data_IF_544321310239
#
_entry.id   IF_544321310239
#
_cell.length_a   1.000
_cell.length_b   1.000
_cell.length_c   1.000
_cell.angle_alpha   90.00
_cell.angle_beta   90.00
_cell.angle_gamma   90.00
#
_symmetry.space_group_name_H-M   'P 1'
#
loop_
_entity.id
_entity.type
_entity.pdbx_description
1 polymer ?
#
# COMPACT_ATOMS: atom_id res chain seq x y z
N UNK A 1 -32.43 -3.31 8.14
CA UNK A 1 -31.88 -3.60 7.22
C UNK A 1 -30.40 -3.73 7.77
N UNK A 2 -29.51 -5.01 7.66
CA UNK A 2 -28.41 -5.00 8.51
C UNK A 2 -27.20 -4.38 6.86
N UNK A 3 -26.08 -4.07 7.75
CA UNK A 3 -25.58 -3.18 6.60
C UNK A 3 -24.61 -4.32 5.70
N UNK A 4 -23.97 -3.90 4.45
CA UNK A 4 -23.31 -4.58 3.64
C UNK A 4 -22.84 -3.93 2.66
N UNK A 5 -21.24 -5.42 2.89
CA UNK A 5 -20.35 -5.15 1.90
C UNK A 5 -19.99 -5.43 1.16
N UNK A 6 -19.29 -4.94 0.07
CA UNK A 6 -19.37 -5.42 -1.25
C UNK A 6 -17.63 -5.29 -1.89
N UNK A 7 -17.47 -6.22 -1.64
CA UNK A 7 -15.51 -6.57 -1.51
C UNK A 7 -15.25 -6.84 -2.66
N UNK A 8 -14.69 -6.32 -3.82
CA UNK A 8 -13.75 -7.37 -4.94
C UNK A 8 -12.85 -7.99 -4.42
N UNK A 9 -12.89 -9.53 -4.51
CA UNK A 9 -11.38 -10.38 -4.25
C UNK A 9 -11.74 -11.13 -2.74
N UNK A 10 -12.78 -10.60 -2.46
CA UNK A 10 -13.25 -11.00 -0.67
C UNK A 10 -12.06 -12.57 -0.42
N UNK A 11 -12.29 -13.48 -0.96
CA UNK A 11 -11.39 -14.75 -0.75
C UNK A 11 -9.93 -14.78 -0.99
N UNK A 12 -9.58 -13.42 -1.83
CA UNK A 12 -8.07 -13.31 -2.41
C UNK A 12 -7.45 -13.43 -1.02
N UNK A 13 -6.80 -14.01 0.10
CA UNK A 13 -5.92 -13.27 0.97
C UNK A 13 -4.41 -12.07 0.46
N UNK A 14 -4.20 -12.06 -0.63
CA UNK A 14 -3.63 -11.07 -1.12
C UNK A 14 -3.76 -9.73 -1.40
N UNK A 15 -5.40 -10.04 -1.36
CA UNK A 15 -6.20 -8.95 -2.26
C UNK A 15 -5.57 -7.81 -0.58
N UNK A 16 -5.47 -6.38 -0.98
CA UNK A 16 -5.03 -5.18 -0.05
C UNK A 16 -6.58 -4.55 0.86
N UNK A 17 -7.34 -4.66 -0.43
CA UNK A 17 -8.52 -4.16 -0.33
C UNK A 17 -9.70 -4.91 0.57
N UNK A 18 -9.39 -6.29 -0.07
CA UNK A 18 -10.16 -7.09 1.02
C UNK A 18 -9.86 -7.43 2.22
N UNK A 19 -8.70 -7.02 2.35
CA UNK A 19 -7.98 -7.44 3.94
C UNK A 19 -8.50 -6.15 4.95
N UNK A 20 -8.35 -4.99 4.09
CA UNK A 20 -8.68 -3.64 4.67
C UNK A 20 -10.22 -3.33 4.98
N UNK A 21 -11.33 -3.71 3.97
CA UNK A 21 -12.43 -4.33 4.08
C UNK A 21 -13.04 -4.85 5.21
N UNK A 22 -12.43 -6.42 5.44
CA UNK A 22 -12.49 -6.96 6.91
C UNK A 22 -12.10 -6.57 7.84
N UNK A 23 -10.66 -5.53 8.21
CA UNK A 23 -10.89 -4.71 9.54
C UNK A 23 -11.97 -3.75 9.83
N UNK A 24 -12.36 -3.17 8.44
CA UNK A 24 -13.38 -1.87 9.38
C UNK A 24 -14.86 -3.13 9.49
N UNK A 25 -15.04 -3.89 9.07
CA UNK A 25 -16.05 -5.14 9.33
C UNK A 25 -15.84 -5.26 10.77
N UNK A 26 -14.53 -6.29 11.05
CA UNK A 26 -14.59 -6.16 12.38
C UNK A 26 -14.66 -5.07 13.65
N UNK A 27 -14.35 -4.25 13.01
CA UNK A 27 -14.53 -2.82 13.95
C UNK A 27 -16.14 -2.19 13.84
N UNK A 28 -16.58 -3.12 13.44
CA UNK A 28 -18.29 -2.37 13.27
C UNK A 28 -18.56 -1.34 12.62
N UNK A 29 -17.96 -1.00 11.32
CA UNK A 29 -18.26 0.25 10.82
C UNK A 29 -19.02 -0.05 9.81
N UNK A 30 -19.92 1.01 9.84
CA UNK A 30 -21.18 1.20 8.78
C UNK A 30 -22.86 1.16 9.76
N UNK A 31 -23.85 1.44 9.55
CA UNK A 31 -24.89 1.51 9.75
C UNK A 31 -26.03 0.84 9.33
N UNK A 32 -27.44 0.63 9.98
CA UNK A 32 -28.48 -0.66 9.42
C UNK A 32 -28.71 0.22 8.02
N UNK A 33 -28.84 -0.27 7.24
CA UNK A 33 -29.47 0.28 5.60
C UNK A 33 -28.38 0.16 4.84
N UNK A 34 -27.12 0.56 5.32
CA UNK A 34 -26.03 0.98 4.04
C UNK A 34 -25.78 -0.05 3.66
N UNK A 35 -24.88 0.14 2.20
CA UNK A 35 -24.61 -0.57 0.94
C UNK A 35 -22.85 0.26 1.20
N UNK A 36 -21.84 -0.42 2.05
CA UNK A 36 -20.61 -0.25 1.35
C UNK A 36 -19.97 -1.24 0.33
N UNK A 37 -19.25 -0.04 -0.88
CA UNK A 37 -18.59 -0.88 -2.07
C UNK A 37 -17.20 -0.01 -1.98
N UNK A 38 -16.44 -1.26 -1.86
CA UNK A 38 -15.11 -1.09 -1.63
C UNK A 38 -14.34 -1.35 -3.19
N UNK A 39 -13.92 -0.69 -3.68
CA UNK A 39 -12.61 -0.31 -5.04
C UNK A 39 -13.57 0.50 -5.98
N UNK A 40 -13.23 0.25 -7.12
CA UNK A 40 -13.96 0.96 -8.19
C UNK A 40 -13.98 -0.33 -9.25
N UNK A 41 -14.19 0.57 -10.91
CA UNK A 41 -13.94 -0.29 -12.02
C UNK A 41 -14.45 -1.59 -12.56
N UNK A 42 -14.97 -2.38 -11.96
CA UNK A 42 -15.01 -3.47 -11.62
C UNK A 42 -16.86 -3.78 -12.06
N UNK A 43 -17.61 -4.41 -12.72
CA UNK A 43 -18.36 -4.91 -12.77
C UNK A 43 -19.79 -4.97 -11.67
N UNK A 44 -19.23 -5.62 -10.79
CA UNK A 44 -19.29 -6.24 -9.51
C UNK A 44 -19.94 -4.56 -8.42
N UNK A 45 -19.05 -3.83 -8.36
CA UNK A 45 -18.96 -2.86 -7.79
C UNK A 45 -20.13 -1.47 -8.33
N UNK A 46 -19.86 -1.67 -9.72
CA UNK A 46 -20.90 -0.60 -10.03
C UNK A 46 -22.25 -1.42 -10.65
N UNK A 47 -22.64 -2.66 -10.61
CA UNK A 47 -24.30 -3.16 -10.28
C UNK A 47 -24.55 -3.20 -8.87
N UNK A 48 -23.44 -3.57 -7.83
CA UNK A 48 -24.11 -3.53 -6.92
C UNK A 48 -24.48 -1.71 -6.29
N UNK A 49 -23.53 -0.55 -6.65
CA UNK A 49 -23.92 0.53 -6.48
C UNK A 49 -25.46 1.08 -7.22
N UNK A 50 -25.75 0.29 -8.25
CA UNK A 50 -26.75 0.65 -8.96
C UNK A 50 -28.09 -0.21 -8.52
N UNK A 51 -27.78 -1.33 -8.08
CA UNK A 51 -28.68 -1.76 -6.79
C UNK A 51 -29.01 -0.76 -5.66
N UNK A 52 -28.37 -0.32 -4.79
CA UNK A 52 -28.29 0.18 -3.78
C UNK A 52 -29.13 1.77 -4.13
N UNK A 53 -28.85 2.48 -4.97
CA UNK A 53 -29.47 3.46 -5.59
C UNK A 53 -31.21 2.99 -5.69
N UNK A 54 -31.85 2.07 -6.41
CA UNK A 54 -32.66 1.45 -6.88
C UNK A 54 -33.30 1.42 -5.79
N UNK A 55 -32.84 0.36 -4.86
CA UNK A 55 -33.48 -0.06 -3.68
C UNK A 55 -33.81 0.87 -2.40
N UNK A 56 -33.51 2.21 -2.79
CA UNK A 56 -33.43 3.39 -1.81
C UNK A 56 -32.44 3.15 -0.43
N UNK A 57 -31.19 2.16 -0.52
CA UNK A 57 -30.59 2.26 0.21
C UNK A 57 -29.67 3.11 0.30
N UNK A 58 -28.73 3.44 1.76
CA UNK A 58 -27.76 4.55 1.55
C UNK A 58 -26.24 4.08 0.73
N UNK A 59 -26.04 4.38 -0.17
CA UNK A 59 -24.64 4.14 -0.79
C UNK A 59 -23.59 4.69 -0.25
N UNK A 60 -22.64 4.28 0.34
CA UNK A 60 -21.19 4.27 0.34
C UNK A 60 -20.40 3.85 -0.12
N UNK A 61 -19.51 4.74 -0.93
CA UNK A 61 -18.40 4.23 -1.61
C UNK A 61 -17.39 4.46 -1.39
N UNK A 62 -15.95 3.22 -1.00
CA UNK A 62 -14.77 3.59 -0.34
C UNK A 62 -13.59 3.22 -1.49
N UNK A 63 -13.40 3.88 -2.25
CA UNK A 63 -12.44 3.47 -3.46
C UNK A 63 -10.96 3.26 -3.02
N UNK A 64 -10.24 3.08 -1.91
CA UNK A 64 -8.73 2.91 -1.52
C UNK A 64 -7.90 2.58 -2.61
N UNK A 65 -7.91 3.90 -2.97
CA UNK A 65 -6.54 5.19 -3.57
C UNK A 65 -6.76 4.81 -5.32
N UNK A 66 -8.06 4.01 -5.82
CA UNK A 66 -8.03 3.76 -7.01
C UNK A 66 -7.93 5.25 -7.72
N UNK A 67 -8.59 5.82 -7.37
CA UNK A 67 -8.81 7.50 -7.93
C UNK A 67 -6.98 8.60 -7.96
N UNK A 68 -6.15 7.40 -7.07
CA UNK A 68 -4.89 8.06 -7.35
C UNK A 68 -4.05 8.27 -8.71
N UNK A 69 -4.27 9.33 -9.41
CA UNK A 69 -3.47 9.74 -10.57
C UNK A 69 -2.67 8.93 -11.08
N UNK A 70 -1.25 7.95 -10.29
CA UNK A 70 -0.66 7.12 -10.84
C UNK A 70 -1.69 5.96 -11.07
N UNK A 71 -2.34 5.49 -10.47
CA UNK A 71 -3.17 4.37 -10.66
C UNK A 71 -4.52 4.54 -12.33
N UNK A 72 -4.76 5.95 -11.70
CA UNK A 72 -5.33 6.42 -12.95
C UNK A 72 -4.44 5.74 -14.76
N UNK A 73 -3.51 6.42 -14.71
CA UNK A 73 -3.32 6.02 -15.65
C UNK A 73 -2.73 4.83 -16.10
N UNK A 74 -2.71 3.67 -15.54
CA UNK A 74 -2.84 2.32 -15.38
C UNK A 74 -4.12 2.04 -16.27
N UNK A 75 -4.13 1.01 -17.52
CA UNK A 75 -5.17 0.66 -18.32
C UNK A 75 -5.94 1.66 -18.23
N UNK A 76 -6.13 3.00 -18.70
CA UNK A 76 -6.53 4.40 -19.52
C UNK A 76 -7.75 4.29 -20.24
N UNK A 77 -7.20 2.92 -21.53
CA UNK A 77 -8.15 3.09 -22.43
C UNK A 77 -9.51 1.97 -22.25
N UNK A 78 -9.52 1.18 -20.83
CA UNK A 78 -10.53 0.44 -20.18
C UNK A 78 -11.18 1.68 -19.50
N UNK A 79 -10.45 2.35 -18.09
CA UNK A 79 -11.38 3.17 -17.27
C UNK A 79 -11.33 4.48 -17.93
N UNK A 80 -11.20 5.07 -19.13
CA UNK A 80 -11.81 5.96 -20.39
C UNK A 80 -13.58 5.66 -20.41
N UNK A 81 -13.92 4.78 -20.68
CA UNK A 81 -15.09 4.30 -20.68
C UNK A 81 -16.17 3.93 -19.89
N UNK A 82 -14.94 3.50 -18.64
CA UNK A 82 -16.22 3.61 -17.34
C UNK A 82 -16.21 4.66 -16.60
N UNK A 83 -15.30 5.96 -16.68
CA UNK A 83 -15.22 7.06 -15.62
C UNK A 83 -16.34 7.90 -15.74
N UNK A 84 -17.28 7.82 -16.88
CA UNK A 84 -18.44 8.81 -16.69
C UNK A 84 -19.19 8.09 -15.51
N UNK A 85 -19.21 6.75 -15.84
CA UNK A 85 -20.28 5.91 -14.68
C UNK A 85 -19.58 5.43 -13.45
N UNK A 86 -18.46 5.44 -13.13
CA UNK A 86 -17.60 6.04 -11.66
C UNK A 86 -18.10 7.22 -11.33
N UNK A 87 -17.57 8.51 -12.39
CA UNK A 87 -18.17 10.05 -11.79
C UNK A 87 -19.82 10.29 -11.63
N UNK A 88 -20.58 9.61 -11.93
CA UNK A 88 -22.14 9.39 -11.51
C UNK A 88 -22.17 9.22 -10.05
N UNK A 89 -21.52 7.71 -10.14
CA UNK A 89 -21.74 6.82 -9.24
C UNK A 89 -21.44 8.15 -7.37
N UNK A 90 -20.12 8.15 -7.83
CA UNK A 90 -19.52 8.96 -6.79
C UNK A 90 -20.73 10.79 -6.17
N UNK A 91 -21.00 11.26 -7.89
CA UNK A 91 -22.27 12.13 -7.05
C UNK A 91 -23.34 11.85 -6.15
N UNK A 92 -23.86 10.59 -6.93
CA UNK A 92 -24.92 10.36 -6.21
C UNK A 92 -24.95 9.34 -4.85
N UNK A 93 -23.64 9.01 -4.44
CA UNK A 93 -23.28 8.25 -3.16
C UNK A 93 -23.61 8.97 -2.06
N UNK A 94 -23.95 8.43 -1.17
CA UNK A 94 -25.08 9.19 0.15
C UNK A 94 -23.34 9.76 1.12
N UNK A 95 -22.66 8.62 0.87
CA UNK A 95 -20.72 8.90 1.23
C UNK A 95 -20.10 8.42 0.95
N UNK A 96 -18.64 8.97 0.69
CA UNK A 96 -17.61 8.53 0.28
C UNK A 96 -16.40 8.51 1.16
N UNK A 97 -15.95 7.30 1.64
CA UNK A 97 -15.24 7.15 2.66
C UNK A 97 -13.63 7.08 2.11
N UNK A 98 -12.63 7.71 2.13
CA UNK A 98 -11.36 7.98 1.79
C UNK A 98 -10.35 7.47 3.37
N UNK A 99 -9.19 6.97 2.96
CA UNK A 99 -8.38 6.24 4.18
C UNK A 99 -7.32 7.69 4.67
N UNK A 100 -7.17 8.76 4.04
CA UNK A 100 -6.16 9.61 4.45
C UNK A 100 -6.66 10.82 3.90
N UNK A 101 -5.88 11.87 3.80
CA UNK A 101 -6.41 13.50 3.12
C UNK A 101 -5.99 13.47 2.00
N UNK A 102 -4.92 12.71 1.17
CA UNK A 102 -4.18 12.69 -0.12
C UNK A 102 -5.42 11.76 -1.19
N UNK A 103 -5.86 11.27 -0.55
CA UNK A 103 -7.04 10.33 -0.97
C UNK A 103 -8.72 11.40 -0.94
N UNK A 104 -8.81 12.12 -0.48
CA UNK A 104 -9.90 13.11 -0.60
C UNK A 104 -9.82 14.08 -0.90
N UNK A 105 -8.31 14.77 -1.25
CA UNK A 105 -7.81 15.19 -2.78
C UNK A 105 -8.00 14.84 -4.36
N UNK A 106 -7.42 13.41 -4.36
CA UNK A 106 -7.65 12.79 -5.26
C UNK A 106 -8.81 12.31 -6.13
N UNK A 107 -9.81 12.02 -4.87
CA UNK A 107 -11.37 11.67 -5.02
C UNK A 107 -11.95 13.44 -5.45
N UNK A 108 -11.65 14.28 -4.83
CA UNK A 108 -12.26 15.38 -5.51
C UNK A 108 -11.58 15.80 -6.95
N UNK A 109 -10.09 15.56 -7.15
CA UNK A 109 -9.99 15.77 -8.82
C UNK A 109 -10.96 15.10 -9.73
N UNK A 110 -11.28 13.53 -9.44
CA UNK A 110 -11.45 12.54 -9.97
C UNK A 110 -13.42 13.19 -9.99
N UNK A 111 -13.74 13.62 -8.85
CA UNK A 111 -15.41 14.03 -9.23
C UNK A 111 -15.09 15.08 -8.60
N UNK A 112 -15.38 16.47 -9.01
CA UNK A 112 -15.50 17.99 -8.49
C UNK A 112 -16.82 17.78 -7.61
N UNK A 113 -17.87 17.24 -8.08
CA UNK A 113 -19.39 17.29 -7.70
C UNK A 113 -19.80 16.39 -6.50
N UNK A 114 -18.40 15.69 -5.81
CA UNK A 114 -18.86 14.81 -4.89
C UNK A 114 -19.63 15.34 -3.72
N UNK A 115 -20.40 14.96 -2.66
CA UNK A 115 -21.10 15.98 -2.11
C UNK A 115 -20.65 15.80 -0.78
N UNK A 116 -19.85 14.15 0.38
CA UNK A 116 -19.68 14.36 1.33
C UNK A 116 -18.34 13.51 1.27
N UNK A 117 -16.95 13.73 1.67
CA UNK A 117 -15.88 12.67 1.88
C UNK A 117 -15.64 12.55 3.36
N UNK A 118 -15.08 11.66 3.64
CA UNK A 118 -15.42 11.75 4.97
C UNK A 118 -13.44 10.70 5.52
N UNK A 119 -12.68 10.72 6.41
CA UNK A 119 -11.91 10.18 6.69
C UNK A 119 -11.75 9.03 7.29
N UNK A 120 -11.89 7.82 7.17
CA UNK A 120 -11.73 6.96 8.24
C UNK A 120 -10.28 5.87 7.89
N UNK A 121 -9.38 6.10 8.71
CA UNK A 121 -7.98 5.90 8.85
C UNK A 121 -8.66 4.19 8.60
N UNK A 122 -7.42 3.31 7.91
CA UNK A 122 -7.42 1.97 8.30
C UNK A 122 -6.61 1.56 9.28
N UNK A 123 -7.06 1.31 10.64
CA UNK A 123 -6.72 0.60 11.57
C UNK A 123 -5.23 0.09 11.22
N UNK A 124 -3.94 -0.12 12.06
CA UNK A 124 -3.26 -1.54 12.08
C UNK A 124 -3.99 -2.54 12.85
N UNK A 125 -3.98 -3.71 12.70
CA UNK A 125 -4.54 -4.42 13.25
C UNK A 125 -4.62 -4.40 14.88
N UNK A 126 -4.11 -4.02 15.23
CA UNK A 126 -3.53 -3.65 16.53
C UNK A 126 -4.10 -1.92 16.69
N UNK A 127 -5.14 -1.26 17.41
CA UNK A 127 -5.65 0.56 17.53
C UNK A 127 -5.18 0.86 18.01
N UNK A 128 -3.69 0.77 18.51
CA UNK A 128 -2.50 1.26 18.95
C UNK A 128 -1.69 1.07 18.40
N UNK A 129 -1.40 2.70 17.60
CA UNK A 129 -0.36 2.38 17.22
C UNK A 129 0.71 2.85 19.16
N UNK A 130 1.80 2.14 18.85
CA UNK A 130 2.18 1.52 20.21
C UNK A 130 2.47 3.33 21.14
N UNK A 131 1.14 3.07 21.80
CA UNK A 131 1.08 4.86 22.20
C UNK A 131 2.07 5.31 23.40
N UNK A 132 3.28 5.49 22.63
CA UNK A 132 4.94 6.08 23.03
C UNK A 132 5.38 4.91 23.70
N UNK A 133 5.07 3.47 23.97
CA UNK A 133 5.84 2.22 23.69
C UNK A 133 6.86 2.40 23.17
N UNK A 134 8.18 3.23 22.62
CA UNK A 134 9.30 3.10 22.88
C UNK A 134 9.97 1.69 23.24
N UNK A 135 9.62 0.47 22.55
CA UNK A 135 10.22 -0.42 22.68
C UNK A 135 11.44 -0.12 21.75
N UNK A 136 12.96 0.48 22.94
CA UNK A 136 13.92 0.97 21.67
C UNK A 136 13.85 0.42 20.54
N UNK A 137 14.24 0.86 19.67
CA UNK A 137 14.74 0.70 18.28
C UNK A 137 16.19 -0.05 18.66
N UNK A 138 16.55 -0.95 18.90
CA UNK A 138 17.28 -1.69 19.56
C UNK A 138 18.75 -1.26 18.40
N UNK A 139 20.00 -0.28 18.70
CA UNK A 139 20.37 -0.23 17.78
C UNK A 139 20.66 -1.44 17.04
N UNK A 140 20.81 -1.31 15.83
CA UNK A 140 20.70 -2.45 14.46
C UNK A 140 22.27 -3.24 14.96
N UNK A 141 22.67 -3.79 15.53
CA UNK A 141 23.68 -4.29 16.13
C UNK A 141 24.86 -4.50 14.89
N UNK A 142 25.37 -3.66 14.46
CA UNK A 142 26.31 -3.62 12.96
C UNK A 142 26.22 -5.79 12.50
N UNK A 143 25.48 -5.58 11.82
CA UNK A 143 25.56 -7.25 11.19
C UNK A 143 26.59 -7.26 10.56
N UNK A 144 27.23 -8.57 10.23
CA UNK A 144 27.80 -9.14 8.81
C UNK A 144 26.92 -8.72 7.84
N UNK A 145 25.55 -8.57 7.60
CA UNK A 145 24.84 -8.06 6.59
C UNK A 145 23.28 -7.73 7.40
N UNK A 146 23.79 -6.43 6.33
CA UNK A 146 21.63 -5.86 6.47
C UNK A 146 20.55 -6.22 5.64
N UNK A 147 19.64 -6.99 6.72
CA UNK A 147 18.50 -7.77 6.16
C UNK A 147 17.51 -7.04 5.78
N UNK A 148 17.08 -6.65 4.79
CA UNK A 148 16.12 -6.08 3.89
C UNK A 148 14.99 -6.72 3.79
N UNK A 149 13.47 -6.40 4.09
CA UNK A 149 12.11 -7.04 3.71
C UNK A 149 11.40 -6.20 2.44
N UNK A 150 10.89 -6.51 1.36
CA UNK A 150 9.76 -6.18 0.97
C UNK A 150 8.50 -6.91 1.10
N UNK A 151 7.56 -6.14 1.42
CA UNK A 151 5.80 -6.94 1.32
C UNK A 151 5.15 -6.33 0.40
N UNK A 152 5.21 -6.99 -0.42
CA UNK A 152 3.88 -6.30 -1.83
C UNK A 152 3.64 -7.19 -3.47
N UNK A 153 2.86 -7.25 -3.73
CA UNK A 153 3.27 -7.09 -5.05
C UNK A 153 3.61 -6.74 -6.11
N UNK A 154 4.78 -8.09 -6.71
CA UNK A 154 5.31 -7.68 -7.67
C UNK A 154 4.87 -6.54 -8.65
N UNK A 155 4.97 -5.50 -8.87
CA UNK A 155 4.39 -4.32 -10.30
C UNK A 155 4.89 -3.56 -9.99
N UNK A 156 4.96 -2.04 -11.24
CA UNK A 156 5.91 -0.98 -12.00
C UNK A 156 5.12 -0.03 -10.82
N UNK A 157 3.97 -0.04 -10.30
CA UNK A 157 3.78 1.25 -8.83
C UNK A 157 4.64 0.69 -7.76
N UNK A 158 4.99 -0.25 -7.35
CA UNK A 158 6.06 -0.83 -5.93
C UNK A 158 7.09 -0.37 -6.15
N UNK A 159 7.60 -0.10 -7.41
CA UNK A 159 9.58 0.55 -7.27
C UNK A 159 10.47 -0.40 -6.96
N UNK A 160 10.03 -1.83 -6.73
CA UNK A 160 10.80 -2.36 -6.89
C UNK A 160 12.25 -2.94 -7.39
N UNK A 161 12.27 -2.21 -8.58
CA UNK A 161 13.53 -2.05 -9.96
C UNK A 161 14.65 -0.67 -9.07
N UNK A 162 13.66 0.04 -8.42
CA UNK A 162 14.73 1.09 -8.06
C UNK A 162 15.04 0.69 -6.69
N UNK A 163 14.47 0.31 -6.01
CA UNK A 163 15.11 -0.95 -4.42
C UNK A 163 16.60 -1.79 -5.49
N UNK A 164 16.45 -2.75 -6.03
CA UNK A 164 17.40 -3.72 -6.85
C UNK A 164 18.41 -2.23 -7.40
N UNK A 165 18.11 -1.60 -7.73
CA UNK A 165 19.47 -0.65 -8.06
C UNK A 165 19.78 0.48 -7.23
N UNK A 166 19.36 0.42 -6.28
CA UNK A 166 19.82 1.28 -4.91
C UNK A 166 20.55 0.07 -4.22
N UNK A 167 20.31 -0.71 -3.84
CA UNK A 167 21.43 -1.81 -3.43
C UNK A 167 22.36 -2.11 -4.47
N UNK A 168 22.49 -2.40 -5.55
CA UNK A 168 23.48 -2.27 -6.45
C UNK A 168 24.92 -1.64 -6.53
N UNK A 169 24.20 0.21 -6.10
CA UNK A 169 25.14 1.01 -5.92
C UNK A 169 25.38 1.64 -4.44
N UNK A 170 25.29 0.48 -2.98
CA UNK A 170 26.24 0.77 -2.45
C UNK A 170 27.39 0.39 -2.07
N UNK A 171 28.27 0.69 -1.94
CA UNK A 171 29.85 0.46 -1.55
C UNK A 171 29.51 -1.18 -1.03
N UNK A 172 29.01 -1.52 -0.27
CA UNK A 172 29.15 -2.73 0.36
C UNK A 172 27.88 -3.68 0.05
N UNK A 173 27.60 -3.91 -0.84
CA UNK A 173 26.34 -4.03 -1.72
C UNK A 173 26.35 -6.04 -1.50
N UNK A 174 27.00 -6.67 -1.04
CA UNK A 174 27.66 -8.12 -0.47
C UNK A 174 27.29 -7.94 1.14
N UNK A 175 26.77 -7.31 1.58
CA UNK A 175 26.44 -7.15 3.14
C UNK A 175 24.74 -6.67 2.91
N UNK A 176 23.95 -6.90 1.86
CA UNK A 176 22.88 -6.99 1.78
C UNK A 176 21.74 -8.25 1.04
N UNK A 177 21.48 -8.39 2.56
CA UNK A 177 20.12 -9.56 2.01
C UNK A 177 19.00 -9.16 1.87
N UNK A 178 18.06 -9.07 0.89
CA UNK A 178 17.02 -8.84 0.21
C UNK A 178 15.50 -10.31 0.49
N UNK A 179 14.92 -10.08 1.08
CA UNK A 179 13.72 -11.06 0.75
C UNK A 179 12.46 -10.21 0.33
N UNK A 180 11.85 -10.84 -0.73
CA UNK A 180 10.79 -10.23 -1.59
C UNK A 180 9.36 -11.50 -1.54
N UNK A 181 8.38 -11.01 -0.83
CA UNK A 181 7.27 -11.61 -0.65
C UNK A 181 6.53 -11.26 -1.34
N UNK A 182 5.06 -11.57 -2.10
CA UNK A 182 4.44 -11.56 -2.70
C UNK A 182 3.79 -11.65 -4.12
N UNK A 183 2.73 -11.81 -4.33
CA UNK A 183 2.11 -11.77 -5.94
C UNK A 183 3.15 -11.73 -7.12
N UNK A 184 3.06 -12.21 -8.03
CA UNK A 184 3.97 -11.35 -9.08
C UNK A 184 2.18 -10.93 -10.34
N UNK A 185 2.64 -9.76 -10.56
CA UNK A 185 1.89 -9.11 -11.12
C UNK A 185 2.50 -8.24 -12.56
N UNK A 186 2.89 -9.00 -13.37
CA UNK A 186 3.89 -9.01 -14.30
C UNK A 186 5.34 -8.66 -14.48
N UNK A 187 5.86 -8.06 -13.24
CA UNK A 187 7.11 -8.03 -13.07
C UNK A 187 8.66 -8.87 -12.56
N UNK A 188 7.68 -9.94 -12.14
CA UNK A 188 8.47 -10.72 -11.36
C UNK A 188 9.71 -11.14 -12.52
N UNK A 189 9.43 -11.67 -13.71
CA UNK A 189 10.79 -12.30 -14.53
C UNK A 189 11.88 -11.58 -15.01
N UNK A 190 11.61 -9.76 -15.35
CA UNK A 190 12.02 -8.92 -15.20
C UNK A 190 13.01 -8.29 -13.88
N UNK A 191 12.49 -8.22 -12.63
CA UNK A 191 12.93 -7.98 -11.42
C UNK A 191 14.10 -9.10 -11.14
N UNK A 192 13.65 -10.83 -11.59
CA UNK A 192 14.65 -11.42 -11.03
C UNK A 192 15.98 -11.73 -11.93
N UNK A 193 16.10 -11.21 -13.48
CA UNK A 193 16.65 -10.70 -14.45
C UNK A 193 17.34 -9.78 -14.04
N UNK A 194 16.64 -8.58 -13.51
CA UNK A 194 17.72 -7.16 -13.37
C UNK A 194 18.46 -8.07 -11.58
N UNK A 195 18.19 -8.30 -10.84
CA UNK A 195 18.84 -9.04 -9.61
C UNK A 195 20.27 -10.12 -9.71
N UNK A 196 19.76 -10.68 -11.00
CA UNK A 196 20.78 -11.65 -11.07
C UNK A 196 21.70 -10.44 -12.11
N UNK A 197 21.74 -9.90 -13.09
CA UNK A 197 22.40 -9.09 -13.43
C UNK A 197 23.07 -7.97 -12.37
N UNK A 198 22.88 -7.60 -11.41
CA UNK A 198 23.53 -7.00 -10.17
C UNK A 198 23.96 -7.37 -9.34
N UNK A 199 24.04 -9.08 -9.54
CA UNK A 199 24.86 -10.06 -8.52
C UNK A 199 24.13 -9.73 -7.03
N UNK A 200 22.91 -9.48 -6.97
CA UNK A 200 22.44 -9.07 -5.54
C UNK A 200 22.06 -10.67 -4.97
N UNK A 201 22.28 -10.32 -4.14
CA UNK A 201 21.55 -11.41 -2.92
C UNK A 201 20.44 -11.31 -2.54
N UNK A 202 19.47 -11.40 -3.56
CA UNK A 202 17.40 -11.53 -3.86
C UNK A 202 16.93 -12.58 -3.85
N UNK A 203 16.25 -12.88 -2.69
CA UNK A 203 15.32 -14.21 -2.31
C UNK A 203 13.54 -13.49 -2.91
N UNK A 204 13.55 -13.95 -4.25
CA UNK A 204 11.61 -13.77 -3.92
C UNK A 204 10.78 -15.01 -3.95
N UNK A 205 10.31 -14.98 -3.03
CA UNK A 205 9.46 -16.07 -2.37
C UNK A 205 7.96 -16.01 -2.80
N UNK A 206 7.80 -15.15 -3.78
CA UNK A 206 6.49 -15.20 -3.92
C UNK A 206 5.36 -15.17 -2.50
N UNK A 207 4.14 -15.98 -3.22
CA UNK A 207 3.09 -15.64 -1.96
C UNK A 207 3.79 -16.91 -1.13
N UNK A 208 3.41 -16.35 0.32
CA UNK A 208 3.77 -17.24 1.49
C UNK A 208 2.64 -17.41 2.33
N UNK A 209 2.57 -18.41 3.24
CA UNK A 209 1.78 -18.74 4.13
C UNK A 209 1.79 -17.38 5.62
N UNK A 210 1.03 -17.34 6.27
CA UNK A 210 1.04 -16.16 7.58
C UNK A 210 2.31 -16.62 8.10
N UNK A 211 2.00 -17.94 8.63
CA UNK A 211 3.25 -18.27 9.62
C UNK A 211 4.46 -18.03 8.72
N UNK A 212 4.88 -18.49 7.63
CA UNK A 212 6.21 -17.35 6.95
C UNK A 212 6.45 -16.04 6.61
N UNK A 213 5.31 -15.76 6.47
CA UNK A 213 5.20 -14.39 6.55
C UNK A 213 5.69 -13.52 7.88
N UNK A 214 4.90 -13.95 9.29
CA UNK A 214 5.87 -13.62 10.23
C UNK A 214 7.26 -13.90 10.52
N UNK A 215 7.35 -14.98 10.26
CA UNK A 215 9.01 -15.72 10.19
C UNK A 215 9.78 -14.67 9.70
N UNK A 216 9.11 -14.00 8.46
CA UNK A 216 10.38 -13.07 7.46
C UNK A 216 10.37 -11.73 7.99
N UNK A 217 8.91 -10.96 8.81
CA UNK A 217 9.36 -10.24 9.42
C UNK A 217 10.30 -10.10 10.90
N UNK A 218 10.34 -11.22 11.63
CA UNK A 218 10.79 -11.25 12.61
C UNK A 218 12.23 -11.29 11.96
N UNK A 219 12.72 -12.21 10.91
CA UNK A 219 14.19 -12.00 10.20
C UNK A 219 14.71 -10.60 10.04
N UNK A 220 14.13 -9.44 9.53
CA UNK A 220 14.41 -8.59 8.88
C UNK A 220 15.20 -7.20 9.82
N UNK A 221 15.50 -6.54 9.48
CA UNK A 221 16.19 -5.80 9.84
C UNK A 221 15.06 -4.10 9.54
N UNK A 222 15.34 -4.14 8.45
CA UNK A 222 14.20 -3.09 7.70
C UNK A 222 13.25 -3.31 6.85
N UNK A 223 12.13 -3.16 7.01
CA UNK A 223 10.95 -2.90 5.66
C UNK A 223 11.17 -1.69 4.72
N UNK A 224 11.16 -2.32 3.23
CA UNK A 224 11.61 -1.22 2.51
C UNK A 224 10.47 -1.51 1.91
N UNK A 225 9.10 -0.33 1.38
CA UNK A 225 8.01 0.25 0.60
C UNK A 225 8.38 1.11 -0.29
N UNK A 226 9.20 1.06 -1.78
CA UNK A 226 10.00 1.76 -2.23
C UNK A 226 8.39 2.08 -3.42
N UNK A 227 7.42 2.56 -2.83
CA UNK A 227 6.23 2.52 -3.60
C UNK A 227 6.11 4.08 -4.27
N UNK A 228 5.61 4.07 -5.96
CA UNK A 228 4.97 5.12 -5.99
C UNK A 228 3.38 5.71 -6.17
N UNK A 229 3.17 4.37 -4.93
CA UNK A 229 1.32 4.45 -5.24
C UNK A 229 0.67 3.38 -4.55
N UNK A 230 0.46 3.90 -3.11
CA UNK A 230 -0.32 3.16 -2.32
C UNK A 230 -1.04 3.37 -1.29
N UNK A 231 -2.40 2.78 -1.12
CA UNK A 231 -3.50 3.87 -0.69
C UNK A 231 -3.02 3.53 1.08
N UNK A 232 -2.87 3.13 1.82
CA UNK A 232 -2.51 2.61 3.74
C UNK A 232 -1.52 1.79 3.91
N UNK A 233 -0.70 0.98 2.61
CA UNK A 233 0.47 -0.15 3.30
C UNK A 233 0.37 -0.26 4.49
N UNK A 234 -0.57 -1.56 4.35
CA UNK A 234 -0.57 -2.20 5.63
C UNK A 234 0.29 -3.12 6.19
N UNK A 235 1.32 -3.23 4.92
CA UNK A 235 2.50 -4.17 5.46
C UNK A 235 3.57 -3.21 6.12
N UNK A 236 3.40 -1.66 6.46
CA UNK A 236 3.87 -0.89 7.17
C UNK A 236 3.80 -0.85 8.26
N UNK A 237 2.00 -1.01 8.84
CA UNK A 237 1.44 -1.04 10.07
C UNK A 237 2.11 -2.00 10.80
N UNK A 238 1.90 -3.12 10.15
CA UNK A 238 2.67 -5.30 10.26
C UNK A 238 3.89 -4.88 10.90
N UNK A 239 4.98 -4.01 9.70
CA UNK A 239 6.28 -4.28 10.26
C UNK A 239 6.54 -2.79 11.65
N UNK A 240 6.14 -2.27 11.55
CA UNK A 240 5.97 -1.24 13.00
C UNK A 240 5.44 -1.56 14.25
N UNK A 241 4.48 -2.63 14.50
CA UNK A 241 3.94 -3.27 14.86
C UNK A 241 4.85 -4.32 16.00
N UNK A 242 5.94 -4.92 15.04
CA UNK A 242 7.08 -5.51 15.09
C UNK A 242 8.09 -5.00 15.89
N UNK A 243 8.39 -3.79 15.79
CA UNK A 243 9.00 -2.74 16.24
C UNK A 243 10.47 -2.79 14.94
N UNK A 244 9.93 -3.02 13.91
CA UNK A 244 11.00 -3.17 12.53
C UNK A 244 10.96 -2.00 11.87
N UNK A 245 11.80 -1.22 11.54
CA UNK A 245 12.38 0.05 11.04
C UNK A 245 11.73 0.05 9.66
N UNK A 246 11.38 1.32 9.34
CA UNK A 246 10.67 1.39 8.01
C UNK A 246 11.45 2.30 7.11
N UNK A 247 11.30 1.75 5.84
CA UNK A 247 12.11 3.01 4.20
C UNK A 247 10.94 2.90 3.59
N UNK A 248 10.12 4.05 3.80
CA UNK A 248 9.09 4.34 2.84
C UNK A 248 8.86 5.87 1.92
N UNK A 249 7.72 5.78 1.27
CA UNK A 249 8.14 7.08 -0.23
C UNK A 249 7.03 7.62 0.16
N UNK A 250 6.85 9.32 -0.16
CA UNK A 250 5.43 9.81 -0.98
C UNK A 250 4.49 8.95 -1.64
N UNK A 251 4.49 7.95 -1.93
CA UNK A 251 3.55 7.53 -2.41
C UNK A 251 2.68 6.69 -1.66
N UNK A 252 3.00 6.62 -0.21
CA UNK A 252 2.38 6.23 0.93
C UNK A 252 2.18 7.50 1.84
N UNK A 253 1.05 8.17 1.16
CA UNK A 253 0.90 9.66 1.69
C UNK A 253 0.10 9.10 3.73
N UNK A 254 -0.32 8.36 3.81
CA UNK A 254 -1.10 7.94 4.78
C UNK A 254 0.09 7.52 6.10
N UNK A 255 1.45 7.64 5.62
CA UNK A 255 2.87 7.47 6.68
C UNK A 255 3.62 8.89 6.58
N UNK A 256 3.15 10.07 6.05
CA UNK A 256 3.59 11.28 5.90
C UNK A 256 4.31 11.54 7.55
N UNK A 257 3.71 11.16 8.64
CA UNK A 257 4.39 11.67 9.56
C UNK A 257 4.78 10.65 10.49
N UNK A 258 5.12 9.51 9.54
CA UNK A 258 6.10 8.82 10.22
C UNK A 258 7.56 9.88 11.15
N UNK A 259 7.88 8.90 12.16
CA UNK A 259 9.14 9.63 13.16
C UNK A 259 10.60 8.95 12.59
N UNK A 260 11.19 9.69 13.32
CA UNK A 260 12.87 9.24 12.57
C UNK A 260 13.24 8.19 13.65
N UNK A 261 12.56 7.95 14.49
CA UNK A 261 12.55 6.63 15.23
C UNK A 261 12.24 5.34 14.57
N UNK A 262 11.08 5.18 14.38
CA UNK A 262 10.19 4.65 13.32
C UNK A 262 10.88 4.09 11.89
N UNK A 263 10.98 4.80 11.17
CA UNK A 263 12.28 4.92 10.09
C UNK A 263 12.18 6.41 9.13
N UNK A 264 12.31 6.24 8.01
CA UNK A 264 12.82 7.13 6.72
C UNK A 264 11.57 7.29 5.35
N UNK A 265 10.96 8.31 5.61
CA UNK A 265 10.51 8.74 4.81
C UNK A 265 10.89 9.61 3.21
N UNK A 266 10.88 9.09 2.57
CA UNK A 266 11.55 9.55 0.98
C UNK A 266 10.34 10.43 0.76
N UNK A 267 10.90 11.74 0.57
CA UNK A 267 10.16 13.05 0.09
C UNK A 267 10.41 13.29 -1.40
N UNK A 268 9.69 13.79 -2.22
CA UNK A 268 10.00 14.03 -3.59
C UNK A 268 10.57 12.30 -4.07
N UNK A 269 10.23 11.26 -3.53
CA UNK A 269 10.34 9.96 -4.62
C UNK A 269 9.64 9.52 -5.33
N UNK A 270 8.20 10.19 -5.44
CA UNK A 270 6.81 9.85 -6.40
C UNK A 270 7.10 10.67 -7.99
N UNK A 271 7.14 11.84 -7.67
CA UNK A 271 7.41 12.65 -8.52
C UNK A 271 8.91 13.05 -9.25
N UNK A 272 9.82 12.41 -8.52
CA UNK A 272 11.49 12.14 -9.05
C UNK A 272 11.56 11.58 -10.31
N UNK A 273 12.52 11.83 -10.55
CA UNK A 273 13.48 10.99 -11.66
C UNK A 273 13.89 9.39 -11.29
N UNK A 274 14.10 8.58 -12.51
CA UNK A 274 14.35 7.38 -12.00
C UNK A 274 15.87 7.55 -11.44
N UNK A 275 16.71 8.41 -11.28
CA UNK A 275 17.81 8.57 -10.60
C UNK A 275 17.49 9.13 -9.28
N UNK A 276 16.65 9.99 -9.33
CA UNK A 276 16.20 10.42 -8.10
C UNK A 276 15.91 9.33 -7.03
N UNK A 277 14.90 8.44 -7.64
CA UNK A 277 14.41 7.42 -6.93
C UNK A 277 15.61 6.52 -6.83
N UNK A 278 16.20 6.18 -7.18
CA UNK A 278 17.89 5.34 -6.71
C UNK A 278 18.39 5.99 -5.86
N UNK A 279 18.81 7.28 -5.68
CA UNK A 279 20.00 7.94 -5.00
C UNK A 279 19.05 7.87 -3.29
N UNK A 280 17.52 8.01 -3.59
CA UNK A 280 17.30 8.07 -2.34
C UNK A 280 16.89 7.24 -1.13
N UNK A 281 17.02 6.02 -2.34
CA UNK A 281 16.74 5.11 -1.63
C UNK A 281 18.01 4.20 -1.43
N UNK A 282 18.72 4.25 -2.13
CA UNK A 282 20.20 4.47 -1.37
C UNK A 282 20.95 4.77 -0.28
N UNK A 283 20.51 6.04 -0.42
CA UNK A 283 21.01 7.11 0.93
C UNK A 283 20.32 6.90 1.96
N UNK A 284 19.00 6.87 1.73
CA UNK A 284 18.30 5.40 3.31
C UNK A 284 18.82 4.03 3.57
N UNK A 285 19.13 3.72 2.76
CA UNK A 285 19.61 2.30 3.28
C UNK A 285 21.27 2.22 3.91
N UNK A 286 22.15 3.13 2.99
CA UNK A 286 23.24 3.45 2.97
C UNK A 286 23.70 3.89 4.95
N UNK A 287 22.19 4.61 5.51
CA UNK A 287 22.20 5.17 6.43
C UNK A 287 22.29 4.16 7.53
N UNK A 288 22.43 3.13 7.36
CA UNK A 288 22.11 1.32 8.33
C UNK A 288 23.33 0.67 7.91
N UNK A 289 23.80 0.65 7.35
CA UNK A 289 25.30 0.53 7.14
C UNK A 289 26.73 0.82 7.84
N UNK A 290 26.47 1.70 7.94
CA UNK A 290 27.43 2.58 8.89
C UNK A 290 28.69 3.21 8.05
#
# INVERSE_FOLDING_TARGET
MAVEHIIPGIDDPTCGIAIAAKQLIARGVGADGEVWVHSMWSPLVIKASFKALLTGRKLVRMPHGCTDPEKLRFHLNKKRWVAPIERWLFRHADRIIATCEDEVNWIKAFEPKVKKVEVIPLASPNPHPPSHATLPISPIPHPSSLKLLYVGRLHKLKGVNYLLDAIAQLPNQQSVELRLIGKDEGEGKALKKQSSCLNLDAKFEGIVSEDVKNAVYDWCDVLVLPTLSENFGLVIAEALERGKTVITTDGAPAWADLTSEQGIYLKGYRDGSDEMRVKLLKDAIASFIG
#
